data_IF_403129015898
#
_entry.id   IF_403129015898
#
_cell.length_a   1.000
_cell.length_b   1.000
_cell.length_c   1.000
_cell.angle_alpha   90.00
_cell.angle_beta   90.00
_cell.angle_gamma   90.00
#
_symmetry.space_group_name_H-M   'P 1'
#
loop_
_entity.id
_entity.type
_entity.pdbx_description
1 polymer ?
#
# COMPACT_ATOMS: atom_id res chain seq x y z
N UNK A 1 56.36 -53.38 39.38
CA UNK A 1 55.96 -53.06 40.81
C UNK A 1 56.70 -52.31 41.45
N UNK A 2 56.56 -51.26 41.98
CA UNK A 2 55.23 -50.34 42.60
C UNK A 2 55.41 -48.92 42.40
N UNK A 3 54.48 -48.21 42.18
CA UNK A 3 54.80 -46.67 41.64
C UNK A 3 54.96 -45.52 42.80
N UNK A 4 55.52 -44.76 41.44
CA UNK A 4 55.53 -43.40 41.88
C UNK A 4 54.06 -42.59 42.29
N UNK A 5 53.83 -41.74 43.14
CA UNK A 5 54.52 -40.27 43.31
C UNK A 5 53.70 -39.02 44.35
N UNK A 6 54.75 -38.69 44.93
CA UNK A 6 54.47 -36.96 45.33
C UNK A 6 53.44 -36.03 46.01
N UNK A 7 53.66 -35.69 46.92
CA UNK A 7 53.24 -34.46 47.74
C UNK A 7 52.79 -33.58 46.81
N UNK A 8 51.71 -32.88 47.73
CA UNK A 8 51.96 -31.46 48.11
C UNK A 8 50.49 -30.57 48.36
N UNK A 9 50.33 -30.30 49.56
CA UNK A 9 51.10 -29.41 50.58
C UNK A 9 49.89 -28.58 51.17
N UNK A 10 49.56 -28.30 52.32
CA UNK A 10 49.48 -27.45 53.71
C UNK A 10 48.11 -26.82 53.57
N UNK A 11 47.57 -26.15 54.70
CA UNK A 11 48.17 -25.94 56.17
C UNK A 11 46.85 -24.78 56.45
N UNK A 12 45.77 -25.15 57.68
CA UNK A 12 45.76 -24.24 58.31
C UNK A 12 44.77 -23.44 57.65
N UNK A 13 43.52 -22.76 58.58
CA UNK A 13 43.05 -22.61 59.82
C UNK A 13 41.59 -22.31 60.02
N UNK A 14 40.66 -22.73 60.55
CA UNK A 14 39.14 -22.22 60.70
C UNK A 14 39.54 -20.93 61.73
N UNK A 15 39.09 -19.79 61.67
CA UNK A 15 38.56 -18.87 62.74
C UNK A 15 37.77 -17.49 61.67
N UNK A 16 36.69 -17.38 62.67
CA UNK A 16 35.55 -16.73 61.98
C UNK A 16 36.10 -15.18 62.57
N UNK A 17 35.55 -14.33 61.42
CA UNK A 17 36.06 -12.96 61.99
C UNK A 17 35.05 -11.99 61.08
N UNK A 18 34.25 -11.52 61.55
CA UNK A 18 32.76 -10.44 61.39
C UNK A 18 33.58 -9.16 60.48
N UNK A 19 33.57 -9.48 59.29
CA UNK A 19 33.83 -7.94 58.48
C UNK A 19 32.71 -7.46 57.71
N UNK A 20 32.07 -6.23 57.98
CA UNK A 20 31.06 -5.52 56.92
C UNK A 20 31.37 -5.07 55.72
N UNK A 21 30.95 -6.18 54.50
CA UNK A 21 31.25 -5.51 53.59
C UNK A 21 29.77 -4.70 52.49
N UNK A 22 30.12 -3.22 53.15
CA UNK A 22 29.53 -2.58 52.18
C UNK A 22 29.19 -3.16 50.87
N UNK A 23 27.67 -3.46 50.55
CA UNK A 23 27.28 -4.00 49.16
C UNK A 23 27.11 -2.54 48.78
N UNK A 24 27.83 -2.39 47.67
CA UNK A 24 27.21 -0.91 46.84
C UNK A 24 25.98 -1.32 46.49
N UNK A 25 24.91 -0.53 46.13
CA UNK A 25 23.53 -0.44 45.39
C UNK A 25 24.17 -0.28 44.14
N UNK A 26 24.30 -1.01 43.19
CA UNK A 26 24.36 -0.88 41.73
C UNK A 26 23.17 -1.12 41.42
N UNK A 27 22.66 0.19 41.73
CA UNK A 27 21.18 0.66 41.03
C UNK A 27 21.09 0.33 39.42
N UNK A 28 20.20 -0.54 39.45
CA UNK A 28 20.12 -1.51 37.95
C UNK A 28 18.88 0.09 37.40
N UNK A 29 19.86 0.90 36.62
CA UNK A 29 18.71 1.72 35.96
C UNK A 29 18.01 0.89 35.24
N UNK A 30 16.90 0.47 35.49
CA UNK A 30 16.07 0.14 34.21
C UNK A 30 16.06 1.08 33.40
N UNK A 31 16.41 0.92 32.01
CA UNK A 31 16.55 2.02 30.80
C UNK A 31 14.73 2.09 30.88
N UNK A 32 14.20 3.26 31.08
CA UNK A 32 13.54 3.89 30.95
C UNK A 32 12.89 3.55 29.66
N UNK A 33 11.81 2.71 29.28
CA UNK A 33 11.91 2.14 27.55
C UNK A 33 11.35 4.09 27.12
N UNK A 34 12.04 4.33 25.87
CA UNK A 34 11.37 5.17 25.41
C UNK A 34 9.99 5.11 25.05
N UNK A 35 9.09 5.70 25.18
CA UNK A 35 8.39 6.06 24.83
C UNK A 35 7.90 5.91 23.14
N UNK A 36 7.91 4.60 22.73
CA UNK A 36 7.37 4.13 21.25
C UNK A 36 6.23 5.05 20.78
N UNK A 37 6.94 5.81 19.95
CA UNK A 37 5.53 7.13 19.19
C UNK A 37 4.40 6.15 19.09
N UNK A 38 3.32 6.45 19.22
CA UNK A 38 1.74 5.97 19.25
C UNK A 38 1.52 5.87 17.80
N UNK A 39 2.74 6.78 16.65
CA UNK A 39 2.28 6.97 14.75
C UNK A 39 3.12 5.31 14.50
N UNK A 40 4.40 5.05 15.36
CA UNK A 40 4.62 3.80 14.98
C UNK A 40 3.57 2.78 15.02
N UNK A 41 3.07 2.50 15.87
CA UNK A 41 2.46 1.68 16.16
C UNK A 41 0.76 1.17 15.35
N UNK A 42 0.99 2.06 14.41
CA UNK A 42 -0.26 2.10 13.36
C UNK A 42 0.02 1.93 11.98
N UNK A 43 1.45 1.96 11.64
CA UNK A 43 2.24 1.69 10.37
C UNK A 43 2.90 0.75 10.59
N UNK A 44 3.10 -0.37 9.60
CA UNK A 44 4.01 -1.17 9.15
C UNK A 44 4.59 -1.32 8.27
N UNK A 45 6.31 -1.71 7.81
CA UNK A 45 7.14 -1.45 6.97
C UNK A 45 7.87 -2.65 7.09
N UNK A 46 8.40 -3.17 5.91
CA UNK A 46 9.46 -3.70 5.59
C UNK A 46 10.24 -3.81 4.60
N UNK A 47 11.92 -3.58 4.66
CA UNK A 47 12.82 -3.96 3.58
C UNK A 47 12.08 -4.74 2.93
N UNK A 48 12.56 -4.88 1.47
CA UNK A 48 12.04 -5.38 0.52
C UNK A 48 13.18 -5.36 -0.83
N UNK A 49 13.65 -6.20 -1.61
CA UNK A 49 14.32 -5.86 -2.85
C UNK A 49 13.76 -6.88 -4.22
N UNK A 50 13.77 -6.35 -5.20
CA UNK A 50 13.85 -6.89 -6.52
C UNK A 50 15.01 -6.89 -7.12
N UNK A 51 15.81 -8.53 -7.38
CA UNK A 51 16.86 -8.64 -7.64
C UNK A 51 17.07 -8.50 -9.51
N UNK A 52 17.86 -7.69 -10.01
CA UNK A 52 18.30 -7.46 -11.44
C UNK A 52 17.68 -8.07 -11.86
N UNK A 53 16.96 -7.67 -13.02
CA UNK A 53 16.45 -8.70 -14.11
C UNK A 53 15.84 -9.88 -13.62
N UNK A 54 15.10 -9.83 -12.56
CA UNK A 54 14.15 -10.32 -12.11
C UNK A 54 13.05 -10.50 -13.33
N UNK A 55 12.49 -8.85 -13.18
CA UNK A 55 11.10 -8.74 -14.68
C UNK A 55 11.71 -8.60 -15.89
N UNK A 56 11.66 -9.94 -16.21
CA UNK A 56 11.52 -9.77 -17.71
C UNK A 56 10.24 -9.34 -18.59
N UNK A 57 10.40 -9.27 -19.87
CA UNK A 57 9.34 -8.97 -20.45
C UNK A 57 8.14 -9.76 -20.40
N UNK A 58 8.65 -11.21 -20.36
CA UNK A 58 7.92 -12.46 -20.30
C UNK A 58 7.20 -12.15 -19.07
N UNK A 59 7.79 -12.03 -18.49
CA UNK A 59 7.44 -12.21 -16.65
C UNK A 59 6.55 -11.18 -16.40
N UNK A 60 6.83 -10.01 -17.20
CA UNK A 60 5.54 -9.24 -16.82
C UNK A 60 4.64 -9.21 -17.61
N UNK A 61 3.97 -10.01 -18.99
CA UNK A 61 2.96 -10.17 -19.57
C UNK A 61 2.69 -11.46 -19.04
N UNK A 62 2.98 -12.29 -18.22
CA UNK A 62 2.62 -13.61 -17.71
C UNK A 62 1.61 -13.43 -15.89
N UNK A 63 2.14 -11.84 -15.54
CA UNK A 63 1.50 -11.16 -14.15
C UNK A 63 0.29 -11.51 -14.44
N UNK A 64 -0.57 -11.40 -13.26
CA UNK A 64 -1.85 -11.56 -13.31
C UNK A 64 -2.64 -10.61 -12.77
N UNK A 65 -4.10 -10.10 -12.65
CA UNK A 65 -4.56 -8.77 -12.31
C UNK A 65 -4.65 -8.82 -10.61
N UNK A 66 -4.37 -7.84 -9.82
CA UNK A 66 -4.11 -7.78 -8.12
C UNK A 66 -5.52 -7.60 -7.58
N UNK A 67 -6.62 -7.92 -8.34
CA UNK A 67 -8.18 -7.84 -8.46
C UNK A 67 -8.55 -9.10 -7.62
N UNK A 68 -7.89 -10.45 -7.40
CA UNK A 68 -8.37 -11.47 -6.91
C UNK A 68 -7.57 -10.87 -5.42
N UNK A 69 -7.06 -10.28 -5.25
CA UNK A 69 -6.52 -9.92 -4.01
C UNK A 69 -7.49 -8.58 -3.16
N UNK A 70 -8.02 -7.74 -4.17
CA UNK A 70 -9.30 -6.93 -3.68
C UNK A 70 -10.27 -7.82 -3.23
N UNK A 71 -10.61 -8.54 -4.10
CA UNK A 71 -11.96 -9.23 -4.36
C UNK A 71 -11.83 -9.97 -2.68
N UNK A 72 -10.67 -10.81 -2.64
CA UNK A 72 -10.24 -11.80 -1.10
C UNK A 72 -10.69 -10.81 -0.06
N UNK A 73 -10.21 -9.09 -0.35
CA UNK A 73 -10.33 -8.29 1.03
C UNK A 73 -11.61 -7.77 1.08
N UNK A 74 -12.49 -8.09 0.69
CA UNK A 74 -13.95 -7.47 0.26
C UNK A 74 -14.36 -8.91 1.13
N UNK A 75 -14.44 -10.03 0.31
CA UNK A 75 -15.24 -11.04 1.15
C UNK A 75 -14.49 -10.99 2.95
N UNK A 76 -13.47 -11.29 3.10
CA UNK A 76 -12.94 -11.29 4.25
C UNK A 76 -14.01 -10.51 5.51
N UNK A 77 -14.07 -8.97 4.84
CA UNK A 77 -14.78 -8.19 5.77
C UNK A 77 -16.03 -8.27 5.73
N UNK A 78 -16.42 -8.74 4.87
CA UNK A 78 -18.00 -8.77 5.18
C UNK A 78 -18.26 -10.26 5.86
N UNK A 79 -17.31 -11.01 6.12
CA UNK A 79 -17.63 -12.58 6.54
C UNK A 79 -17.27 -12.35 8.39
N UNK A 80 -16.44 -10.76 8.51
CA UNK A 80 -15.88 -10.54 9.93
C UNK A 80 -17.61 -9.84 11.04
N UNK A 81 -18.44 -9.57 10.41
CA UNK A 81 -19.68 -9.30 10.72
C UNK A 81 -19.84 -7.76 11.09
N UNK A 82 -20.87 -7.39 11.64
CA UNK A 82 -21.15 -5.78 11.69
C UNK A 82 -19.97 -5.69 13.42
N UNK A 83 -19.22 -4.85 13.58
CA UNK A 83 -18.81 -3.61 14.74
C UNK A 83 -19.61 -3.11 15.41
N UNK A 84 -19.40 -3.24 16.72
CA UNK A 84 -20.02 -2.92 18.04
C UNK A 84 -21.08 -1.39 17.35
N UNK A 85 -22.02 -1.36 17.65
CA UNK A 85 -22.75 0.16 16.93
C UNK A 85 -22.74 1.19 18.21
N UNK A 86 -21.65 2.05 18.14
CA UNK A 86 -22.05 3.72 17.88
C UNK A 86 -20.94 4.06 17.13
N UNK A 87 -21.39 4.99 16.39
CA UNK A 87 -23.18 5.58 15.68
C UNK A 87 -23.20 5.30 14.66
N UNK A 88 -25.04 5.09 14.94
CA UNK A 88 -25.66 4.34 13.46
C UNK A 88 -26.86 5.74 13.61
N UNK A 89 -26.55 6.04 12.68
CA UNK A 89 -28.02 7.06 12.00
C UNK A 89 -28.57 5.80 11.08
N UNK A 90 -30.24 5.81 11.22
CA UNK A 90 -30.87 5.34 10.48
C UNK A 90 -31.39 5.81 8.97
N UNK A 91 -30.95 4.98 7.76
CA UNK A 91 -31.82 5.50 6.69
C UNK A 91 -32.85 4.12 5.88
N UNK A 92 -33.05 4.31 5.12
CA UNK A 92 -34.69 3.50 4.39
C UNK A 92 -33.60 2.78 3.33
N UNK A 93 -33.84 1.34 3.06
CA UNK A 93 -33.48 0.67 2.06
C UNK A 93 -33.70 0.89 0.66
N UNK A 94 -32.55 0.93 -0.55
CA UNK A 94 -33.26 1.35 -1.72
C UNK A 94 -32.36 0.54 -2.37
N UNK A 95 -33.16 -0.51 -3.50
CA UNK A 95 -32.52 -1.01 -4.93
C UNK A 95 -33.17 -0.54 -5.97
N UNK A 96 -31.76 -1.06 -6.97
CA UNK A 96 -31.87 -0.37 -8.25
C UNK A 96 -31.47 -1.80 -9.23
N UNK A 97 -32.29 -2.03 -10.15
CA UNK A 97 -32.38 -3.22 -11.43
C UNK A 97 -31.29 -2.93 -12.11
N UNK A 98 -30.87 -4.26 -12.21
CA UNK A 98 -29.59 -4.50 -13.35
C UNK A 98 -29.88 -4.10 -15.14
N UNK A 99 -29.71 -3.49 -15.72
CA UNK A 99 -29.49 -3.38 -16.78
C UNK A 99 -28.82 -4.10 -17.84
N UNK A 100 -28.85 -5.00 -18.93
CA UNK A 100 -27.96 -5.79 -19.97
C UNK A 100 -27.53 -4.79 -20.84
N UNK A 101 -25.84 -4.40 -21.15
CA UNK A 101 -25.12 -3.77 -21.89
C UNK A 101 -25.79 -2.78 -23.07
N UNK A 102 -25.66 -1.69 -23.22
CA UNK A 102 -25.20 -0.65 -24.39
C UNK A 102 -23.84 -0.29 -24.01
N UNK A 103 -22.51 -0.58 -24.44
CA UNK A 103 -21.29 -0.31 -23.69
C UNK A 103 -21.25 1.35 -24.42
N UNK A 104 -21.88 2.17 -23.97
CA UNK A 104 -20.62 3.40 -23.82
C UNK A 104 -19.51 3.38 -22.83
N UNK A 105 -18.15 2.98 -23.58
CA UNK A 105 -17.22 2.81 -22.67
C UNK A 105 -16.98 4.20 -20.97
N UNK A 106 -17.10 3.83 -19.95
CA UNK A 106 -16.92 4.19 -18.92
C UNK A 106 -15.42 5.30 -18.81
N UNK A 107 -14.72 4.46 -19.53
CA UNK A 107 -13.30 5.02 -19.21
C UNK A 107 -12.71 5.82 -20.77
N UNK A 108 -11.22 6.37 -20.66
CA UNK A 108 -10.89 7.29 -21.90
C UNK A 108 -9.62 6.04 -21.97
N UNK A 109 -9.28 5.96 -23.36
CA UNK A 109 -7.74 5.27 -23.63
C UNK A 109 -6.83 7.08 -22.93
N UNK A 110 -5.96 6.85 -22.03
CA UNK A 110 -5.04 7.66 -22.24
C UNK A 110 -3.67 7.85 -22.61
N UNK A 111 -2.75 8.93 -23.16
CA UNK A 111 -1.48 8.39 -23.51
C UNK A 111 -0.54 8.42 -21.95
N UNK A 112 0.41 7.99 -22.27
CA UNK A 112 1.14 7.33 -21.27
C UNK A 112 1.65 9.06 -20.26
N UNK A 113 1.05 8.73 -18.77
CA UNK A 113 1.94 10.10 -18.12
C UNK A 113 2.83 9.33 -17.30
N UNK A 114 3.67 10.41 -17.05
CA UNK A 114 5.47 9.81 -16.81
C UNK A 114 5.08 9.60 -15.07
N UNK A 115 4.65 10.52 -14.21
CA UNK A 115 4.33 10.27 -12.78
C UNK A 115 3.14 8.74 -12.62
N UNK A 116 2.67 8.49 -13.24
CA UNK A 116 1.67 7.21 -13.53
C UNK A 116 2.32 5.91 -13.79
N UNK A 117 1.95 4.67 -13.93
CA UNK A 117 2.98 4.06 -13.74
C UNK A 117 2.21 2.59 -13.47
N UNK A 118 2.67 1.04 -14.22
CA UNK A 118 2.44 0.04 -14.31
C UNK A 118 3.15 -0.81 -12.84
N UNK A 119 2.51 -1.07 -11.86
CA UNK A 119 3.17 -2.29 -10.74
C UNK A 119 3.17 -3.76 -10.91
N UNK A 120 4.35 -4.39 -10.81
CA UNK A 120 4.41 -5.90 -10.88
C UNK A 120 5.08 -6.44 -9.45
N UNK A 121 4.74 -7.19 -9.07
CA UNK A 121 5.12 -7.73 -7.55
C UNK A 121 5.15 -9.15 -7.81
N UNK A 122 5.47 -9.74 -6.41
CA UNK A 122 5.36 -10.93 -6.21
C UNK A 122 4.61 -11.27 -4.73
N UNK A 123 3.57 -11.92 -4.75
CA UNK A 123 2.73 -12.08 -3.59
C UNK A 123 2.14 -13.88 -3.23
N UNK A 124 2.32 -14.32 -2.31
CA UNK A 124 2.13 -15.70 -1.83
C UNK A 124 2.51 -16.80 -2.97
N UNK A 125 4.01 -16.35 -3.45
CA UNK A 125 4.55 -17.32 -4.60
C UNK A 125 4.04 -16.63 -6.59
N UNK A 126 2.59 -16.29 -6.23
CA UNK A 126 2.71 -15.93 -8.25
C UNK A 126 2.87 -14.03 -7.97
N UNK A 127 2.70 -14.14 -9.29
CA UNK A 127 3.24 -12.49 -10.04
C UNK A 127 1.56 -11.37 -10.32
N UNK A 128 2.14 -10.51 -9.85
CA UNK A 128 0.54 -9.92 -10.13
C UNK A 128 0.65 -8.41 -10.75
N UNK A 129 0.37 -8.28 -11.02
CA UNK A 129 -0.09 -6.35 -12.09
C UNK A 129 -1.30 -5.51 -11.70
N UNK A 130 -0.40 -4.13 -10.94
CA UNK A 130 -1.25 -3.45 -10.25
C UNK A 130 -1.12 -2.22 -10.96
N UNK A 131 -1.36 -0.94 -10.67
CA UNK A 131 -0.91 0.41 -10.77
C UNK A 131 -0.32 1.31 -9.62
N UNK A 132 -0.09 2.38 -10.14
CA UNK A 132 0.52 3.31 -8.75
C UNK A 132 0.86 4.35 -9.80
N UNK A 133 1.34 5.26 -8.31
CA UNK A 133 1.92 7.30 -8.68
C UNK A 133 3.08 7.51 -8.31
N UNK A 134 3.66 8.05 -8.40
CA UNK A 134 4.94 8.82 -8.40
C UNK A 134 4.13 10.11 -7.32
N UNK A 135 4.18 10.11 -5.47
CA UNK A 135 3.88 10.97 -4.97
C UNK A 135 4.86 11.93 -4.29
N UNK A 136 4.49 13.36 -4.01
CA UNK A 136 5.42 14.33 -3.61
C UNK A 136 5.89 13.93 -2.44
N UNK A 137 7.06 13.47 -2.16
CA UNK A 137 7.63 13.48 -0.83
C UNK A 137 9.04 13.84 -0.73
N UNK A 138 9.50 14.09 0.75
CA UNK A 138 11.07 14.77 0.88
C UNK A 138 12.04 13.50 0.90
N UNK A 139 11.13 12.77 0.31
CA UNK A 139 12.65 11.45 -0.32
C UNK A 139 12.57 11.17 -1.69
N UNK A 140 11.51 11.93 -2.34
CA UNK A 140 11.42 11.88 -3.74
C UNK A 140 11.56 10.61 -4.68
N UNK A 141 11.10 9.84 -4.01
CA UNK A 141 10.89 8.05 -4.38
C UNK A 141 10.20 7.71 -3.50
N UNK A 142 8.97 8.09 -3.60
CA UNK A 142 7.61 7.38 -3.16
C UNK A 142 6.50 7.03 -4.11
N UNK A 143 5.83 5.94 -4.10
CA UNK A 143 4.95 5.76 -5.14
C UNK A 143 3.69 5.39 -4.58
N UNK A 144 2.40 6.03 -4.44
CA UNK A 144 1.35 5.48 -3.50
C UNK A 144 0.44 4.33 -4.61
N UNK A 145 -0.03 3.78 -3.97
CA UNK A 145 -0.43 2.46 -4.83
C UNK A 145 -1.98 1.78 -3.58
N UNK A 146 -2.55 0.49 -3.53
CA UNK A 146 -3.33 0.01 -3.03
C UNK A 146 -2.74 -0.57 -1.99
N UNK A 147 -3.32 -0.97 -0.60
CA UNK A 147 -2.58 -2.19 0.31
C UNK A 147 -2.46 -3.38 -0.22
N UNK A 148 -3.45 -3.83 -0.89
CA UNK A 148 -3.68 -5.18 -1.46
C UNK A 148 -2.47 -5.35 -2.71
N UNK A 149 -1.97 -4.34 -3.09
CA UNK A 149 -0.53 -4.21 -4.38
C UNK A 149 0.58 -4.26 -3.53
N UNK A 150 0.84 -4.24 -1.89
CA UNK A 150 1.74 -4.11 -1.18
C UNK A 150 1.90 -5.11 -0.13
N UNK A 151 0.46 -5.73 0.20
CA UNK A 151 0.39 -6.86 0.94
C UNK A 151 -0.69 -7.12 1.05
N UNK A 152 -0.70 -8.91 1.65
CA UNK A 152 -2.18 -9.55 1.31
C UNK A 152 -3.62 -9.07 2.14
N UNK A 153 -3.34 -8.59 3.12
CA UNK A 153 -4.59 -7.95 3.64
C UNK A 153 -5.16 -8.87 4.44
N UNK A 154 -4.86 -9.80 5.50
CA UNK A 154 -3.37 -9.42 5.97
C UNK A 154 -2.75 -10.36 5.89
N UNK A 155 -1.04 -10.66 6.35
CA UNK A 155 -0.23 -11.03 5.90
C UNK A 155 1.51 -10.67 5.64
N UNK A 156 1.64 -11.67 4.68
CA UNK A 156 2.84 -11.23 4.00
C UNK A 156 2.88 -9.97 3.51
N UNK A 157 3.47 -8.96 3.62
CA UNK A 157 4.13 -8.23 1.95
C UNK A 157 4.65 -8.66 0.87
N UNK A 158 4.49 -8.55 -0.21
CA UNK A 158 5.02 -8.27 -1.85
C UNK A 158 6.51 -8.15 -1.18
N UNK A 159 7.46 -9.34 -2.18
CA UNK A 159 8.80 -9.38 -2.82
C UNK A 159 8.52 -8.73 -4.57
N UNK A 160 9.81 -8.78 -4.40
CA UNK A 160 10.13 -8.37 -6.37
C UNK A 160 9.26 -7.61 -6.44
N UNK A 161 9.17 -6.31 -5.49
CA UNK A 161 7.86 -5.39 -6.24
C UNK A 161 8.59 -4.22 -7.08
N UNK A 162 8.27 -3.68 -8.18
CA UNK A 162 9.27 -2.95 -8.49
C UNK A 162 7.45 -1.96 -9.61
N UNK A 163 7.89 -0.51 -9.75
CA UNK A 163 7.16 0.39 -10.62
C UNK A 163 7.71 0.99 -11.68
N UNK A 164 7.00 0.68 -13.03
CA UNK A 164 7.50 1.15 -14.43
C UNK A 164 6.70 2.65 -14.84
N UNK A 165 6.98 3.63 -14.27
CA UNK A 165 6.51 4.90 -14.83
C UNK A 165 5.73 5.17 -16.34
N UNK A 166 5.22 5.46 -16.91
CA UNK A 166 4.96 6.10 -18.52
C UNK A 166 4.79 4.64 -19.14
N UNK A 167 4.35 3.53 -17.79
CA UNK A 167 4.58 2.08 -19.28
C UNK A 167 3.62 1.97 -20.17
N UNK A 168 4.09 1.41 -21.22
CA UNK A 168 3.07 1.33 -22.59
C UNK A 168 3.95 0.41 -23.35
N UNK A 169 2.78 -0.73 -23.35
CA UNK A 169 3.05 -1.57 -24.55
C UNK A 169 4.41 -2.38 -24.72
N UNK A 170 4.69 -2.73 -22.82
CA UNK A 170 5.81 -3.68 -22.29
C UNK A 170 6.86 -2.84 -22.56
N UNK A 171 6.82 -1.22 -22.59
CA UNK A 171 7.87 -0.55 -23.04
C UNK A 171 8.24 0.23 -21.03
N UNK A 172 9.56 0.64 -21.08
CA UNK A 172 9.64 1.55 -19.57
C UNK A 172 10.63 2.36 -20.01
N UNK A 173 10.13 3.66 -20.51
CA UNK A 173 10.53 4.85 -21.40
C UNK A 173 11.81 5.35 -19.86
N UNK A 174 10.79 5.22 -18.38
CA UNK A 174 11.54 6.12 -17.49
C UNK A 174 12.27 5.27 -16.35
N UNK A 175 12.57 3.91 -17.20
CA UNK A 175 13.43 2.43 -16.18
C UNK A 175 12.46 2.00 -15.45
N UNK A 176 12.88 0.86 -14.63
CA UNK A 176 12.14 0.06 -13.75
C UNK A 176 12.61 0.54 -12.58
N UNK A 177 12.05 0.47 -11.29
CA UNK A 177 12.25 1.56 -10.26
C UNK A 177 11.47 0.60 -9.31
N UNK A 178 12.58 -0.70 -8.43
CA UNK A 178 12.02 -1.57 -7.83
C UNK A 178 12.41 -1.08 -6.21
N UNK A 179 11.51 -1.57 -5.27
CA UNK A 179 10.94 -0.81 -4.33
C UNK A 179 12.24 -1.77 -2.96
N UNK A 180 12.73 -0.50 -2.36
CA UNK A 180 13.49 -0.54 -1.28
C UNK A 180 12.76 -1.16 0.48
N UNK A 181 11.33 -0.43 0.16
CA UNK A 181 10.84 -0.41 1.70
C UNK A 181 8.97 -0.73 1.21
N UNK A 182 8.28 -1.33 1.35
CA UNK A 182 7.00 -1.66 1.86
C UNK A 182 6.02 -0.87 2.90
N UNK A 183 5.00 0.26 2.95
CA UNK A 183 4.47 0.64 4.16
C UNK A 183 2.97 0.18 3.79
N UNK A 184 2.14 0.00 4.45
CA UNK A 184 0.68 0.10 5.11
C UNK A 184 0.38 -0.02 6.18
N UNK A 185 -0.98 0.72 6.75
CA UNK A 185 -1.45 0.27 7.46
C UNK A 185 -1.84 -0.69 8.47
N UNK A 186 -1.63 -0.66 9.69
CA UNK A 186 -1.58 -1.91 10.44
C UNK A 186 -2.58 -2.92 10.47
N UNK A 187 -4.33 -1.67 10.43
CA UNK A 187 -5.66 -2.45 9.99
C UNK A 187 -5.71 -3.14 8.56
N UNK A 188 -4.56 -2.95 7.69
CA UNK A 188 -4.86 -3.26 6.42
C UNK A 188 -3.69 -4.43 6.80
N UNK A 189 -2.16 -4.62 7.38
CA UNK A 189 -1.71 -5.50 6.88
C UNK A 189 -2.16 -6.74 8.31
N UNK A 190 -2.63 -6.13 9.34
CA UNK A 190 -2.67 -7.34 10.28
C UNK A 190 -4.60 -7.13 10.31
N UNK A 191 -5.50 -6.34 9.95
CA UNK A 191 -6.83 -6.38 10.27
C UNK A 191 -7.64 -7.04 8.88
N UNK A 192 -6.61 -6.49 7.64
CA UNK A 192 -7.46 -6.55 6.34
C UNK A 192 -8.34 -5.66 6.24
N UNK A 193 -8.89 -4.36 6.29
CA UNK A 193 -9.62 -3.81 6.84
C UNK A 193 -9.78 -2.85 5.46
N UNK A 194 -10.71 -3.39 4.24
CA UNK A 194 -10.43 -2.59 3.29
C UNK A 194 -10.56 -0.86 3.17
N UNK A 195 -10.70 -0.44 4.39
CA UNK A 195 -11.04 1.19 4.61
C UNK A 195 -9.38 1.81 4.40
N UNK A 196 -8.52 0.68 4.94
CA UNK A 196 -6.89 1.56 4.91
C UNK A 196 -6.40 0.47 3.59
N UNK A 197 -7.47 0.36 2.05
CA UNK A 197 -6.51 -0.19 1.57
C UNK A 197 -5.67 0.51 0.64
N UNK A 198 -4.50 1.55 1.29
CA UNK A 198 -3.43 2.05 0.69
C UNK A 198 -2.18 1.79 1.13
N UNK A 199 -1.48 1.66 0.52
CA UNK A 199 -0.16 1.36 0.83
C UNK A 199 0.80 2.22 0.41
N UNK A 200 2.03 2.47 0.14
CA UNK A 200 3.03 3.48 -0.43
C UNK A 200 4.97 2.54 -0.74
N UNK A 201 4.83 2.83 -1.46
CA UNK A 201 6.64 2.02 -1.96
C UNK A 201 7.53 3.17 -2.29
N UNK A 202 8.74 3.05 -1.46
CA UNK A 202 9.78 3.76 -1.50
C UNK A 202 10.50 3.10 -2.12
N UNK A 203 10.75 3.49 -3.22
CA UNK A 203 11.92 3.15 -4.47
C UNK A 203 13.18 3.64 -4.54
N UNK A 204 13.72 2.47 -4.95
CA UNK A 204 15.36 2.96 -5.00
C UNK A 204 15.96 4.01 -6.01
N UNK A 205 17.02 4.33 -5.97
CA UNK A 205 17.26 5.19 -7.04
C UNK A 205 18.16 4.60 -8.25
N UNK A 206 17.25 4.77 -9.26
CA UNK A 206 17.76 4.64 -10.76
C UNK A 206 18.72 5.04 -11.45
N UNK A 207 20.29 4.77 -11.96
CA UNK A 207 21.22 5.58 -12.66
C UNK A 207 21.51 6.95 -11.54
N UNK A 208 21.51 6.36 -10.67
CA UNK A 208 22.01 7.59 -9.14
C UNK A 208 20.91 8.70 -8.87
N UNK A 209 19.53 8.59 -9.74
CA UNK A 209 18.55 9.72 -9.81
C UNK A 209 17.75 8.89 -8.86
N UNK A 210 16.33 10.44 -8.33
CA UNK A 210 15.23 9.77 -7.42
C UNK A 210 14.06 9.72 -8.68
N UNK A 211 13.15 8.80 -7.82
CA UNK A 211 12.10 8.27 -9.19
C UNK A 211 11.48 10.06 -9.63
N UNK A 212 11.29 10.77 -8.85
CA UNK A 212 10.52 12.47 -8.41
C UNK A 212 11.63 13.64 -9.88
N UNK A 213 12.80 13.30 -9.17
CA UNK A 213 13.49 14.07 -10.25
C UNK A 213 13.43 13.60 -11.68
N UNK A 214 13.02 12.32 -12.23
CA UNK A 214 13.10 11.67 -13.28
C UNK A 214 11.58 11.78 -13.80
N UNK A 215 10.50 11.87 -13.40
CA UNK A 215 9.14 11.36 -14.01
C UNK A 215 8.65 12.58 -13.17
N UNK A 216 8.65 13.43 -12.32
CA UNK A 216 7.87 14.34 -11.51
C UNK A 216 7.13 13.63 -10.08
N UNK A 217 6.14 13.99 -9.93
CA UNK A 217 5.23 13.75 -8.43
C UNK A 217 4.32 14.54 -8.52
N UNK A 218 2.66 13.72 -8.49
CA UNK A 218 1.67 14.65 -8.21
C UNK A 218 1.92 15.09 -6.72
N UNK A 219 0.68 16.01 -6.40
CA UNK A 219 0.42 16.76 -5.02
C UNK A 219 -0.47 15.54 -4.33
N UNK A 220 -0.64 15.83 -2.93
CA UNK A 220 -1.24 14.52 -2.25
C UNK A 220 -2.34 15.54 -1.38
N UNK A 221 -3.30 15.17 -0.93
CA UNK A 221 -3.87 16.01 -0.21
C UNK A 221 -4.92 14.60 1.08
N UNK A 222 -5.18 15.01 2.02
CA UNK A 222 -5.73 14.16 3.15
C UNK A 222 -7.05 14.64 3.63
N UNK A 223 -7.99 13.82 4.45
CA UNK A 223 -8.95 14.61 4.64
C UNK A 223 -9.93 15.84 4.46
N UNK A 224 -10.11 15.48 2.97
CA UNK A 224 -11.16 16.25 1.82
C UNK A 224 -12.47 16.09 2.05
N UNK A 225 -13.28 16.52 1.83
CA UNK A 225 -14.83 16.62 1.59
C UNK A 225 -15.02 15.11 1.08
N UNK A 226 -16.22 14.49 1.18
CA UNK A 226 -16.38 13.48 0.31
C UNK A 226 -17.58 14.04 -0.83
N UNK A 227 -17.62 13.02 -1.96
CA UNK A 227 -18.31 13.74 -2.48
C UNK A 227 -17.81 14.42 -3.78
N UNK A 228 -16.14 14.60 -3.94
CA UNK A 228 -15.83 15.61 -4.88
C UNK A 228 -16.07 14.60 -6.42
N UNK A 229 -15.44 15.36 -7.18
CA UNK A 229 -15.62 14.66 -8.90
C UNK A 229 -14.14 14.37 -9.04
N UNK A 230 -13.73 12.91 -9.37
CA UNK A 230 -12.44 12.34 -9.54
C UNK A 230 -11.72 12.48 -11.04
N UNK A 231 -10.73 12.18 -11.50
CA UNK A 231 -10.34 11.52 -12.53
C UNK A 231 -9.38 10.65 -12.14
N UNK A 232 -9.70 8.98 -12.31
CA UNK A 232 -8.80 7.91 -11.97
C UNK A 232 -8.10 7.38 -13.17
N UNK A 233 -6.88 7.03 -12.96
CA UNK A 233 -6.34 6.25 -13.76
C UNK A 233 -5.71 4.87 -13.60
N UNK A 234 -5.10 4.45 -14.05
CA UNK A 234 -4.69 3.29 -14.34
C UNK A 234 -4.44 2.06 -15.49
N UNK A 235 -3.98 0.73 -15.54
CA UNK A 235 -3.57 -0.02 -16.48
C UNK A 235 -4.53 -1.69 -16.15
N UNK A 236 -5.54 -1.27 -16.62
CA UNK A 236 -6.46 -2.43 -16.52
C UNK A 236 -5.86 -3.75 -17.44
N UNK A 237 -5.81 -4.99 -16.73
CA UNK A 237 -5.28 -5.71 -17.08
C UNK A 237 -6.15 -7.21 -17.46
N UNK A 238 -7.58 -7.15 -16.94
CA UNK A 238 -8.43 -8.48 -17.17
C UNK A 238 -9.34 -8.01 -18.38
N UNK A 239 -9.96 -8.61 -19.23
CA UNK A 239 -10.98 -8.52 -20.30
C UNK A 239 -11.84 -7.63 -20.26
N UNK A 240 -12.01 -6.49 -20.69
CA UNK A 240 -11.86 -6.31 -22.58
C UNK A 240 -10.00 -5.62 -22.40
N UNK A 241 -9.98 -5.26 -21.82
CA UNK A 241 -8.17 -4.71 -21.57
C UNK A 241 -7.14 -5.73 -21.64
N UNK A 242 -5.75 -5.40 -22.01
CA UNK A 242 -4.74 -5.98 -21.91
C UNK A 242 -3.43 -5.38 -21.06
N UNK A 243 -3.65 -4.61 -20.08
CA UNK A 243 -2.84 -3.93 -19.60
C UNK A 243 -1.47 -3.15 -19.96
N UNK A 244 -1.62 -2.94 -21.51
CA UNK A 244 -0.49 -2.24 -21.97
C UNK A 244 -0.61 -0.96 -22.02
N UNK A 245 -1.81 -0.33 -21.73
CA UNK A 245 -1.91 1.33 -21.66
C UNK A 245 -2.84 1.73 -20.80
N UNK A 246 -2.78 2.97 -20.41
CA UNK A 246 -2.92 4.06 -19.58
C UNK A 246 -4.61 4.28 -20.08
N UNK A 247 -5.29 4.19 -18.99
CA UNK A 247 -7.03 4.00 -18.81
C UNK A 247 -7.29 5.35 -17.61
N UNK A 248 -7.96 6.35 -18.08
CA UNK A 248 -8.78 6.58 -17.22
C UNK A 248 -10.46 6.53 -17.01
N UNK A 249 -10.91 6.85 -15.70
CA UNK A 249 -12.08 7.06 -15.73
C UNK A 249 -13.03 8.35 -15.35
N UNK A 250 -13.55 8.99 -15.21
CA UNK A 250 -14.19 10.28 -14.52
C UNK A 250 -15.64 10.28 -14.03
N UNK A 251 -15.64 10.86 -12.34
CA UNK A 251 -16.82 10.99 -12.39
C UNK A 251 -17.04 11.81 -10.60
N UNK A 252 -18.17 11.96 -10.65
CA UNK A 252 -18.60 12.31 -9.22
C UNK A 252 -18.22 11.37 -7.83
N UNK A 253 -17.58 11.35 -7.06
CA UNK A 253 -17.77 10.73 -5.79
C UNK A 253 -19.08 9.89 -5.20
N UNK A 254 -19.60 8.71 -5.09
CA UNK A 254 -20.42 8.41 -3.95
C UNK A 254 -20.45 7.65 -3.24
N UNK A 255 -21.34 7.67 -2.11
CA UNK A 255 -20.81 6.75 -0.64
C UNK A 255 -21.34 5.05 -1.17
N UNK A 256 -20.22 4.33 -0.75
CA UNK A 256 -20.68 2.63 -0.98
C UNK A 256 -22.00 2.43 -0.72
N UNK A 257 -23.27 2.41 -1.40
CA UNK A 257 -24.76 1.78 -1.08
C UNK A 257 -24.25 0.01 -0.77
N UNK A 258 -23.61 -0.52 -1.03
CA UNK A 258 -23.36 -1.72 -0.76
C UNK A 258 -22.64 -2.19 0.61
N UNK A 259 -22.05 -1.82 1.02
CA UNK A 259 -21.22 -1.95 2.16
C UNK A 259 -20.81 -0.23 2.19
N UNK A 260 -21.38 0.45 3.15
CA UNK A 260 -21.63 1.84 3.52
C UNK A 260 -20.39 1.59 4.91
N UNK A 261 -20.31 0.95 5.74
CA UNK A 261 -19.57 0.41 6.71
C UNK A 261 -17.71 0.54 6.59
N UNK A 262 -17.44 0.58 5.05
CA UNK A 262 -16.23 0.53 4.19
C UNK A 262 -16.10 1.92 4.34
N UNK A 263 -16.59 2.83 4.24
CA UNK A 263 -16.52 4.12 4.21
C UNK A 263 -15.91 4.43 3.02
N UNK A 264 -15.94 3.98 2.08
CA UNK A 264 -15.29 4.76 0.78
C UNK A 264 -16.64 5.14 -0.50
N UNK A 265 -15.50 5.70 -1.77
CA UNK A 265 -16.22 6.22 -2.76
C UNK A 265 -16.08 5.00 -3.73
N UNK A 266 -17.60 5.40 -4.58
CA UNK A 266 -17.23 5.16 -5.78
C UNK A 266 -17.64 6.31 -6.72
N UNK A 267 -16.76 5.92 -7.94
CA UNK A 267 -16.96 6.54 -9.35
C UNK A 267 -17.05 5.23 -10.22
N UNK A 268 -17.97 6.23 -11.12
CA UNK A 268 -18.42 5.14 -12.48
C UNK A 268 -17.32 5.12 -13.46
N UNK A 269 -17.01 3.59 -13.73
CA UNK A 269 -15.69 3.25 -14.00
C UNK A 269 -15.69 1.43 -14.27
N UNK A 270 -15.39 1.32 -15.47
CA UNK A 270 -15.35 0.01 -15.95
C UNK A 270 -13.84 -0.64 -16.21
N UNK A 271 -12.89 0.10 -15.43
CA UNK A 271 -11.77 -0.28 -15.50
C UNK A 271 -11.63 -2.02 -15.10
N UNK A 272 -11.02 -2.57 -15.26
CA UNK A 272 -11.35 -4.10 -14.74
C UNK A 272 -9.63 -4.61 -13.68
N UNK A 273 -9.20 -5.39 -13.05
CA UNK A 273 -7.99 -5.68 -12.68
C UNK A 273 -6.77 -5.73 -13.15
N UNK A 274 -5.94 -4.85 -12.44
CA UNK A 274 -4.64 -4.64 -12.77
C UNK A 274 -4.66 -3.14 -12.65
N UNK A 275 -5.33 -1.86 -13.02
CA UNK A 275 -5.97 -1.07 -12.72
C UNK A 275 -5.87 -0.66 -11.16
N UNK A 276 -6.00 -1.55 -10.17
CA UNK A 276 -5.67 -1.56 -8.56
C UNK A 276 -4.52 -0.42 -8.19
N UNK A 277 -4.50 0.33 -7.22
CA UNK A 277 -3.67 1.10 -7.00
C UNK A 277 -3.40 2.72 -7.91
N UNK A 278 -4.05 2.74 -8.64
CA UNK A 278 -4.00 3.39 -9.89
C UNK A 278 -4.65 4.79 -8.83
N UNK A 279 -4.10 5.84 -9.43
CA UNK A 279 -4.56 7.30 -8.52
C UNK A 279 -5.88 7.76 -9.09
N UNK A 280 -6.59 8.36 -7.82
CA UNK A 280 -7.45 9.62 -8.31
C UNK A 280 -7.23 10.90 -8.02
N UNK A 281 -7.36 11.23 -8.69
CA UNK A 281 -6.84 13.12 -8.72
C UNK A 281 -8.24 13.99 -8.78
N UNK A 282 -8.58 14.91 -7.61
CA UNK A 282 -9.55 16.29 -7.72
C UNK A 282 -9.61 16.50 -9.05
N UNK A 283 -10.80 17.15 -9.20
CA UNK A 283 -10.86 17.84 -10.44
C UNK A 283 -12.08 19.25 -10.26
N UNK A 284 -11.51 20.29 -10.58
CA UNK A 284 -12.44 21.09 -11.11
C UNK A 284 -12.59 22.13 -9.64
N UNK A 285 -11.32 21.90 -9.08
CA UNK A 285 -10.88 23.18 -8.01
C UNK A 285 -9.78 24.07 -8.78
N UNK A 286 -10.39 25.49 -8.98
CA UNK A 286 -9.96 26.18 -9.93
C UNK A 286 -8.76 26.79 -9.53
N UNK A 287 -7.90 26.53 -8.43
CA UNK A 287 -6.66 26.77 -7.87
C UNK A 287 -5.57 26.02 -8.32
N UNK A 288 -6.30 24.20 -8.59
CA UNK A 288 -5.63 23.26 -8.57
C UNK A 288 -5.38 23.18 -10.32
N UNK A 289 -4.76 21.99 -10.75
CA UNK A 289 -4.58 21.56 -12.29
C UNK A 289 -5.70 20.41 -12.66
N UNK A 290 -6.23 20.33 -13.31
CA UNK A 290 -6.68 19.12 -13.61
C UNK A 290 -5.97 18.09 -14.18
N UNK A 291 -6.80 16.63 -14.50
CA UNK A 291 -6.31 15.55 -15.22
C UNK A 291 -5.09 15.24 -13.55
N UNK A 292 -4.45 14.59 -14.78
CA UNK A 292 -3.20 14.36 -13.85
C UNK A 292 -2.20 14.48 -12.81
N UNK A 293 -2.37 16.16 -13.29
CA UNK A 293 -1.75 17.43 -12.56
C UNK A 293 -2.32 17.97 -11.35
N UNK A 294 -3.23 17.18 -10.83
CA UNK A 294 -4.28 17.40 -9.84
C UNK A 294 -3.11 16.41 -8.56
N UNK A 295 -4.26 16.97 -7.52
CA UNK A 295 -4.14 16.38 -6.19
C UNK A 295 -4.75 15.23 -5.92
N UNK A 296 -3.55 14.02 -5.39
CA UNK A 296 -3.99 12.38 -5.21
C UNK A 296 -4.75 12.43 -4.03
N UNK A 297 -6.12 11.82 -3.96
CA UNK A 297 -6.86 11.60 -2.59
C UNK A 297 -7.57 10.73 -2.78
N UNK A 298 -7.14 9.86 -3.20
CA UNK A 298 -7.64 7.90 -3.38
C UNK A 298 -6.57 7.12 -4.28
N UNK A 299 -7.09 5.88 -4.26
CA UNK A 299 -6.55 4.50 -4.66
C UNK A 299 -7.62 4.16 -5.78
N UNK A 300 -7.31 3.22 -6.96
CA UNK A 300 -8.19 2.37 -7.63
C UNK A 300 -8.56 0.93 -6.19
N UNK A 301 -9.24 0.67 -5.55
CA UNK A 301 -9.39 -0.22 -4.51
C UNK A 301 -10.00 -1.46 -5.14
N UNK A 302 -11.22 -1.37 -4.95
CA UNK A 302 -11.65 -2.77 -5.69
C UNK A 302 -13.53 -2.25 -6.34
N UNK A 303 -14.39 -3.24 -7.10
CA UNK A 303 -15.45 -3.29 -7.40
C UNK A 303 -16.02 -4.25 -6.79
N UNK A 304 -17.51 -4.32 -7.35
CA UNK A 304 -18.23 -5.76 -6.86
C UNK A 304 -18.39 -6.51 -8.26
N UNK A 305 -17.52 -7.47 -7.79
CA UNK A 305 -17.47 -8.26 -9.38
C UNK A 305 -16.77 -7.75 -10.09
N UNK A 306 -16.18 -8.69 -11.41
CA UNK A 306 -15.60 -8.68 -12.23
C UNK A 306 -15.28 -7.69 -13.42
N UNK A 307 -16.47 -7.31 -13.50
CA UNK A 307 -17.58 -6.51 -14.44
C UNK A 307 -18.13 -5.14 -14.15
N UNK A 308 -17.84 -4.67 -12.31
CA UNK A 308 -18.45 -3.87 -11.91
C UNK A 308 -17.98 -2.48 -12.51
N UNK A 309 -19.38 -1.64 -12.92
CA UNK A 309 -19.13 -0.09 -13.46
C UNK A 309 -19.00 0.91 -12.66
N UNK A 310 -18.65 0.47 -11.64
CA UNK A 310 -18.01 1.57 -10.58
C UNK A 310 -16.73 0.91 -9.75
N UNK A 311 -15.63 1.58 -9.86
CA UNK A 311 -14.43 1.90 -9.06
C UNK A 311 -14.87 1.81 -7.47
N UNK A 312 -14.30 1.38 -6.54
CA UNK A 312 -14.24 2.20 -5.18
C UNK A 312 -13.05 2.57 -4.81
N UNK A 313 -12.71 3.84 -4.26
CA UNK A 313 -11.36 3.98 -3.19
C UNK A 313 -11.79 4.70 -2.18
N UNK A 314 -10.29 3.92 -1.04
CA UNK A 314 -10.47 4.31 0.18
C UNK A 314 -10.95 5.81 0.77
N UNK A 315 -11.65 6.21 1.27
CA UNK A 315 -10.79 7.71 2.09
C UNK A 315 -10.12 7.64 2.82
N UNK A 316 -8.43 8.74 2.04
CA UNK A 316 -7.64 9.32 2.58
C UNK A 316 -7.55 10.14 4.25
N UNK A 317 -8.30 9.36 4.53
CA UNK A 317 -7.75 10.26 6.00
C UNK A 317 -6.48 9.96 7.00
N UNK A 318 -6.53 10.36 8.05
CA UNK A 318 -5.35 10.25 9.32
C UNK A 318 -4.61 9.20 9.43
N UNK A 319 -5.24 8.09 9.21
CA UNK A 319 -4.77 7.02 9.53
C UNK A 319 -3.71 6.62 7.75
N UNK A 320 -4.56 6.71 7.09
CA UNK A 320 -3.92 6.98 5.38
C UNK A 320 -2.22 7.92 5.69
N UNK A 321 -2.82 9.18 5.99
CA UNK A 321 -1.85 10.27 5.87
C UNK A 321 -0.34 9.88 7.04
N UNK A 322 -0.44 9.30 8.05
CA UNK A 322 0.50 8.78 8.92
C UNK A 322 1.33 7.76 8.35
N UNK A 323 0.79 7.13 7.03
CA UNK A 323 1.68 5.91 6.45
C UNK A 323 2.10 6.99 5.79
N UNK A 324 1.49 7.96 5.11
CA UNK A 324 2.26 8.64 4.35
C UNK A 324 3.85 9.15 4.54
N UNK A 325 3.23 10.16 5.48
CA UNK A 325 4.27 10.83 6.23
C UNK A 325 5.57 9.84 7.06
N UNK A 326 5.35 8.48 7.57
CA UNK A 326 6.28 7.63 7.56
C UNK A 326 7.03 7.44 6.78
N UNK A 327 6.63 7.13 5.25
CA UNK A 327 7.27 6.48 3.96
C UNK A 327 7.81 7.83 4.01
N UNK A 328 7.28 9.11 3.27
CA UNK A 328 8.07 9.70 2.47
C UNK A 328 9.31 10.53 3.35
N UNK A 329 9.35 10.36 4.39
CA UNK A 329 11.47 10.49 5.40
C UNK A 329 12.31 9.33 5.40
N UNK A 330 11.48 7.71 4.77
CA UNK A 330 12.98 6.83 4.18
C UNK A 330 13.55 7.20 3.12
#
# INVERSE_FOLDING_TARGET
>A
MTSKKTLAGSLLSLSTGLLLAASAIGGATASSATPQDSTQLQVESIPVSSPQGYWTPERMRAAVPGEVLAAKAVARQDNKGPWPAAEVESGELTRFAGTTAQTTALHVDEAPVSHIGKVFFTLGGANYVCSGNSVTAANKSLVATAGHCVNEGPGAFATNWVFVPGYVSGKAPYGQWPARSLHAARKWTSGGDIRYDTGFAVVARVGGKTLADVVGASGVEFSQPRGLTYKSYGYPAAAPFTGQTLVSCTGTAKDDAINPQFNSQGISCDMTGGSSGGPWFVQGDTDQADGPNGFQNSVNSYGYGTRSTTMFGPFWGSTIMKVYDSAQRK
#
